data_IF_808955442423
#
_entry.id   IF_808955442423
#
_cell.length_a   1.000
_cell.length_b   1.000
_cell.length_c   1.000
_cell.angle_alpha   90.00
_cell.angle_beta   90.00
_cell.angle_gamma   90.00
#
_symmetry.space_group_name_H-M   'P 1'
#
loop_
_entity.id
_entity.type
_entity.pdbx_description
1 polymer ?
#
# COMPACT_ATOMS: atom_id res chain seq x y z
N UNK A 1 -28.67 -3.79 -2.06
CA UNK A 1 -28.24 -4.07 -0.50
C UNK A 1 -27.78 -5.77 -0.49
N UNK A 2 -26.52 -5.55 -0.18
CA UNK A 2 -25.42 -6.98 -0.63
C UNK A 2 -25.62 -7.93 1.06
N UNK A 3 -25.66 -8.80 1.14
CA UNK A 3 -25.51 -9.81 1.60
C UNK A 3 -24.36 -10.86 2.23
N UNK A 4 -23.67 -10.69 2.66
CA UNK A 4 -22.39 -11.72 2.91
C UNK A 4 -22.49 -12.96 4.23
N UNK A 5 -22.49 -13.93 3.82
CA UNK A 5 -22.00 -15.31 4.46
C UNK A 5 -20.40 -14.68 5.55
N UNK A 6 -20.70 -14.79 6.82
CA UNK A 6 -19.89 -14.55 7.68
C UNK A 6 -18.40 -15.64 7.94
N UNK A 7 -17.47 -15.69 7.50
CA UNK A 7 -16.40 -16.44 7.34
C UNK A 7 -16.07 -17.17 8.38
N UNK A 8 -16.75 -16.75 10.04
CA UNK A 8 -16.74 -17.33 11.30
C UNK A 8 -17.86 -18.24 12.22
N UNK A 9 -19.41 -17.56 11.95
CA UNK A 9 -20.16 -18.53 12.06
C UNK A 9 -21.18 -19.00 11.01
N UNK A 10 -20.80 -18.73 10.01
CA UNK A 10 -21.04 -18.85 8.75
C UNK A 10 -23.18 -18.63 8.33
N UNK A 11 -23.15 -17.68 9.37
CA UNK A 11 -24.84 -16.91 9.12
C UNK A 11 -24.26 -15.77 7.86
N UNK A 12 -25.60 -15.42 7.10
CA UNK A 12 -25.54 -14.44 6.26
C UNK A 12 -26.06 -13.10 7.51
N UNK A 13 -24.74 -11.96 6.97
CA UNK A 13 -25.31 -10.71 7.54
C UNK A 13 -25.48 -9.97 6.48
N UNK A 14 -26.02 -8.61 6.96
CA UNK A 14 -26.43 -7.42 5.70
C UNK A 14 -24.81 -6.51 5.12
N UNK A 15 -24.21 -6.13 4.09
CA UNK A 15 -23.12 -6.24 4.30
C UNK A 15 -23.16 -4.61 2.89
N UNK A 16 -22.71 -3.71 3.62
CA UNK A 16 -22.52 -2.35 2.69
C UNK A 16 -21.65 -2.36 2.24
N UNK A 17 -20.74 -3.47 1.80
CA UNK A 17 -18.93 -3.21 1.08
C UNK A 17 -17.81 -3.08 1.68
N UNK A 18 -18.09 -2.81 3.09
CA UNK A 18 -17.45 -2.26 3.95
C UNK A 18 -16.60 -3.40 4.51
N UNK A 19 -15.49 -3.75 4.83
CA UNK A 19 -14.27 -5.01 5.71
C UNK A 19 -14.47 -4.89 6.74
N UNK A 20 -15.06 -3.62 7.10
CA UNK A 20 -14.81 -3.40 8.75
C UNK A 20 -16.48 -3.94 9.01
N UNK A 21 -17.08 -4.46 8.04
CA UNK A 21 -18.57 -4.53 8.68
C UNK A 21 -18.53 -5.88 9.58
N UNK A 22 -19.26 -5.56 10.79
CA UNK A 22 -19.74 -6.39 11.63
C UNK A 22 -21.12 -7.70 11.12
N UNK A 23 -20.88 -8.40 11.72
CA UNK A 23 -21.86 -9.43 11.77
C UNK A 23 -22.77 -9.24 12.53
N UNK A 24 -24.14 -9.43 12.46
CA UNK A 24 -25.32 -9.79 13.34
C UNK A 24 -25.55 -10.18 14.47
N UNK A 25 -24.98 -11.18 13.64
CA UNK A 25 -24.96 -12.77 15.18
C UNK A 25 -24.40 -12.68 15.56
N UNK A 26 -22.74 -13.10 15.58
CA UNK A 26 -21.46 -13.07 15.98
C UNK A 26 -20.70 -12.24 16.71
N UNK A 27 -20.84 -10.45 16.02
CA UNK A 27 -20.29 -9.65 16.40
C UNK A 27 -18.77 -9.26 15.92
N UNK A 28 -18.38 -10.59 15.09
CA UNK A 28 -17.62 -10.50 14.31
C UNK A 28 -16.94 -9.54 12.65
N UNK A 29 -16.30 -8.88 12.53
CA UNK A 29 -15.66 -8.30 11.17
C UNK A 29 -16.02 -9.61 10.36
N UNK A 30 -16.33 -8.72 9.15
CA UNK A 30 -17.06 -9.87 7.85
C UNK A 30 -15.65 -9.75 6.49
N UNK A 31 -15.13 -9.18 6.92
CA UNK A 31 -14.00 -9.11 6.03
C UNK A 31 -13.09 -10.24 5.93
N UNK A 32 -12.93 -11.01 7.17
CA UNK A 32 -12.34 -12.47 7.41
C UNK A 32 -10.94 -12.01 6.85
N UNK A 33 -10.14 -13.01 5.79
CA UNK A 33 -9.16 -12.66 5.21
C UNK A 33 -8.65 -11.74 4.18
N UNK A 34 -10.01 -10.92 4.16
CA UNK A 34 -9.40 -9.55 3.08
C UNK A 34 -9.24 -8.58 4.06
N UNK A 35 -9.61 -8.32 5.61
CA UNK A 35 -9.18 -7.67 6.21
C UNK A 35 -7.80 -8.04 6.93
N UNK A 36 -7.41 -9.14 7.37
CA UNK A 36 -5.80 -9.77 7.41
C UNK A 36 -5.17 -8.65 6.59
N UNK A 37 -5.27 -9.33 5.02
CA UNK A 37 -4.18 -8.85 4.15
C UNK A 37 -4.28 -7.43 3.65
N UNK A 38 -5.66 -6.66 3.67
CA UNK A 38 -5.46 -5.18 3.93
C UNK A 38 -4.65 -4.97 5.36
N UNK A 39 -4.53 -5.31 6.14
CA UNK A 39 -3.63 -4.62 7.69
C UNK A 39 -2.19 -4.99 7.13
N UNK A 40 -1.94 -6.18 6.50
CA UNK A 40 -0.22 -6.43 6.14
C UNK A 40 -0.40 -5.51 5.09
N UNK A 41 -1.14 -5.21 4.27
CA UNK A 41 -0.67 -3.90 2.91
C UNK A 41 -0.47 -2.67 3.75
N UNK A 42 -1.36 -2.45 4.74
CA UNK A 42 -1.50 -1.11 5.43
C UNK A 42 0.22 -0.94 6.45
N UNK A 43 0.48 -2.37 6.80
CA UNK A 43 1.91 -1.92 7.71
C UNK A 43 2.81 -2.55 6.85
N UNK A 44 3.21 -2.99 5.71
CA UNK A 44 4.13 -3.19 4.67
C UNK A 44 4.47 -1.94 3.95
N UNK A 45 3.22 -1.25 3.67
CA UNK A 45 3.13 0.81 2.80
C UNK A 45 4.42 1.44 4.09
N UNK A 46 3.75 1.14 5.68
CA UNK A 46 4.16 1.88 6.47
C UNK A 46 5.38 1.65 6.65
N UNK A 47 6.06 0.53 6.56
CA UNK A 47 7.50 -0.16 7.06
C UNK A 47 8.20 0.23 5.44
N UNK A 48 7.68 0.18 4.40
CA UNK A 48 8.33 0.46 3.13
C UNK A 48 8.78 2.08 2.88
N UNK A 49 7.58 2.66 3.37
CA UNK A 49 7.81 4.40 3.52
C UNK A 49 8.57 4.58 4.33
N UNK A 50 8.68 4.03 5.76
CA UNK A 50 9.93 4.65 7.21
C UNK A 50 11.67 3.91 6.12
N UNK A 51 11.45 2.61 5.55
CA UNK A 51 12.55 2.06 5.06
C UNK A 51 13.50 3.13 3.65
N UNK A 52 12.20 3.64 3.11
CA UNK A 52 12.90 4.51 2.33
C UNK A 52 13.91 5.38 2.34
N UNK A 53 14.89 5.54 1.52
CA UNK A 53 15.87 6.17 1.76
C UNK A 53 15.91 8.04 1.65
N UNK A 54 14.88 8.33 1.03
CA UNK A 54 14.53 9.57 1.06
C UNK A 54 13.33 9.99 1.32
N UNK A 55 12.64 9.13 2.70
CA UNK A 55 11.32 9.10 3.28
C UNK A 55 11.68 10.91 4.49
N UNK A 56 11.17 11.93 3.89
CA UNK A 56 11.13 13.13 4.62
C UNK A 56 10.28 12.73 5.81
N UNK A 57 11.53 12.91 6.87
CA UNK A 57 10.48 12.82 8.36
C UNK A 57 10.44 13.89 9.11
N UNK A 58 9.18 14.15 9.77
CA UNK A 58 8.70 15.35 10.25
C UNK A 58 9.96 15.98 11.39
N UNK A 59 10.65 15.59 12.02
CA UNK A 59 11.61 15.42 12.68
C UNK A 59 12.83 15.43 12.00
N UNK A 60 12.58 15.53 10.54
CA UNK A 60 14.32 16.05 10.03
C UNK A 60 14.20 17.41 10.21
N UNK A 61 15.62 17.97 10.34
CA UNK A 61 16.23 19.82 10.14
C UNK A 61 15.61 19.87 8.71
N UNK A 62 15.32 21.25 8.38
CA UNK A 62 15.12 22.02 7.14
C UNK A 62 16.22 21.68 6.65
N UNK A 63 17.46 21.49 6.36
CA UNK A 63 18.71 21.05 5.82
C UNK A 63 18.62 19.95 5.24
N UNK A 64 17.89 18.81 6.48
CA UNK A 64 18.02 17.30 5.83
C UNK A 64 16.58 17.06 5.01
N UNK A 65 15.67 17.98 5.17
CA UNK A 65 14.50 17.93 4.53
C UNK A 65 14.71 18.28 3.07
N UNK A 66 16.00 19.30 2.88
CA UNK A 66 16.38 19.85 1.44
C UNK A 66 17.12 18.72 0.32
N UNK A 67 17.77 18.29 1.53
CA UNK A 67 18.79 17.30 1.02
C UNK A 67 17.80 15.85 0.34
N UNK A 68 17.26 15.49 1.17
CA UNK A 68 16.34 14.73 0.54
C UNK A 68 15.30 14.89 -0.57
N UNK A 69 14.66 15.83 -0.49
CA UNK A 69 14.03 16.54 -1.54
C UNK A 69 14.83 16.43 -2.77
N UNK A 70 16.15 16.95 -2.73
CA UNK A 70 16.80 16.66 -4.00
C UNK A 70 17.36 15.81 -4.40
N UNK A 71 18.14 14.68 -3.54
CA UNK A 71 17.82 13.12 -3.80
C UNK A 71 17.21 12.48 -4.65
N UNK A 72 15.62 12.91 -3.85
CA UNK A 72 14.70 12.14 -4.64
C UNK A 72 14.59 12.41 -6.08
N UNK A 73 15.13 13.71 -6.38
CA UNK A 73 14.36 14.18 -7.43
C UNK A 73 15.49 13.63 -8.77
N UNK A 74 16.66 13.88 -8.49
CA UNK A 74 17.97 12.99 -9.03
C UNK A 74 17.69 11.53 -8.91
N UNK A 75 17.42 10.76 -8.37
CA UNK A 75 16.91 10.00 -7.91
C UNK A 75 15.97 9.31 -9.04
N UNK A 76 15.04 10.09 -9.20
CA UNK A 76 13.60 9.76 -9.97
C UNK A 76 14.16 10.00 -11.57
N UNK A 77 15.18 11.21 -11.78
CA UNK A 77 15.46 11.65 -13.15
C UNK A 77 16.34 10.12 -13.46
N UNK A 78 17.55 9.49 -12.34
CA UNK A 78 17.97 8.53 -12.85
C UNK A 78 17.54 6.97 -13.24
N UNK A 79 16.41 6.78 -12.67
CA UNK A 79 15.51 5.70 -12.78
C UNK A 79 14.85 5.69 -13.90
N UNK A 80 14.06 6.86 -14.41
CA UNK A 80 13.72 7.53 -15.95
C UNK A 80 14.72 6.75 -17.19
N UNK A 81 16.04 7.38 -16.60
CA UNK A 81 16.72 6.98 -17.94
C UNK A 81 17.15 5.67 -17.77
N UNK A 82 17.14 4.85 -16.74
CA UNK A 82 17.65 3.83 -16.80
C UNK A 82 16.12 2.75 -17.45
N UNK A 83 15.20 3.15 -16.88
CA UNK A 83 14.56 2.70 -17.41
C UNK A 83 13.93 3.06 -18.55
N UNK A 84 14.07 4.07 -19.74
CA UNK A 84 14.13 4.93 -21.00
C UNK A 84 15.18 3.38 -21.74
N UNK A 85 16.49 3.27 -21.24
CA UNK A 85 17.57 2.25 -22.07
C UNK A 85 17.17 0.94 -21.71
N UNK A 86 16.57 0.45 -20.34
CA UNK A 86 15.89 -0.91 -20.76
C UNK A 86 15.24 -0.98 -21.44
N UNK A 87 13.94 -0.34 -21.91
CA UNK A 87 13.31 -0.32 -22.71
C UNK A 87 13.34 0.32 -24.27
N UNK A 88 14.20 0.77 -25.05
CA UNK A 88 15.42 0.87 -25.66
C UNK A 88 16.10 -0.68 -26.25
N UNK A 89 16.36 -1.10 -25.22
CA UNK A 89 17.79 -2.37 -25.49
C UNK A 89 16.24 -3.90 -25.79
N UNK A 90 15.39 -3.62 -24.95
CA UNK A 90 13.46 -4.59 -24.90
C UNK A 90 12.84 -4.61 -26.41
N UNK A 91 13.28 -3.09 -26.98
CA UNK A 91 12.72 -2.90 -28.19
C UNK A 91 13.50 -3.11 -29.46
N UNK A 92 14.62 -2.90 -29.02
CA UNK A 92 15.63 -3.31 -30.51
C UNK A 92 15.50 -4.89 -30.65
N UNK A 93 15.18 -5.34 -32.46
CA UNK A 93 15.18 -6.21 -32.74
C UNK A 93 16.55 -7.20 -32.74
N UNK A 94 16.79 -8.14 -32.07
CA UNK A 94 17.63 -8.52 -31.57
C UNK A 94 18.16 -9.49 -33.08
#
# INVERSE_FOLDING_TARGET
>A
MGQKKCPQCGEWSKWTTNMNDLCEHCGKALGGRDLEYHEIRERDKKANKEQWIFDIKETDSAFMKGLKTAGNFFYTIYIAILTFLAWLVAVMPG
#
